data_IF_923107164712
#
_entry.id   IF_923107164712
#
_cell.length_a   1.000
_cell.length_b   1.000
_cell.length_c   1.000
_cell.angle_alpha   90.00
_cell.angle_beta   90.00
_cell.angle_gamma   90.00
#
_symmetry.space_group_name_H-M   'P 1'
#
loop_
_entity.id
_entity.type
_entity.pdbx_description
1 polymer ?
#
# COMPACT_ATOMS: atom_id res chain seq x y z
N UNK A 1 -17.12 33.49 0.43
CA UNK A 1 -17.09 32.32 -1.31
C UNK A 1 -15.83 31.71 -1.23
N UNK A 2 -15.12 32.26 -0.71
CA UNK A 2 -13.48 31.72 -0.33
C UNK A 2 -12.73 30.62 0.16
N UNK A 3 -13.79 29.92 0.93
CA UNK A 3 -13.36 28.76 1.71
C UNK A 3 -13.81 27.57 0.76
N UNK A 4 -14.74 27.34 -0.17
CA UNK A 4 -15.32 26.12 -0.43
C UNK A 4 -14.20 26.37 -1.90
N UNK A 5 -14.16 27.11 -2.69
CA UNK A 5 -13.17 27.09 -3.90
C UNK A 5 -11.59 26.51 -3.30
N UNK A 6 -11.13 26.73 -2.31
CA UNK A 6 -9.81 26.19 -1.63
C UNK A 6 -10.11 25.15 -1.01
N UNK A 7 -11.23 24.27 -0.40
CA UNK A 7 -11.41 23.15 -0.23
C UNK A 7 -11.30 22.64 -1.39
N UNK A 8 -12.06 22.77 -2.20
CA UNK A 8 -12.49 21.53 -3.76
C UNK A 8 -10.57 21.22 -4.39
N UNK A 9 -9.67 22.60 -4.16
CA UNK A 9 -8.64 22.75 -4.69
C UNK A 9 -7.89 21.72 -4.12
N UNK A 10 -7.47 21.50 -2.76
CA UNK A 10 -6.90 20.65 -1.63
C UNK A 10 -7.62 18.96 -1.91
N UNK A 11 -8.69 19.11 -1.88
CA UNK A 11 -9.49 17.56 -1.83
C UNK A 11 -8.99 17.06 -3.18
N UNK A 12 -9.37 17.83 -4.05
CA UNK A 12 -8.43 17.29 -5.47
C UNK A 12 -7.18 17.24 -5.42
N UNK A 13 -6.43 17.66 -4.69
CA UNK A 13 -5.01 17.26 -4.85
C UNK A 13 -4.58 16.38 -4.06
N UNK A 14 -5.18 15.60 -2.51
CA UNK A 14 -5.30 14.67 -1.94
C UNK A 14 -5.85 13.40 -2.84
N UNK A 15 -7.13 13.90 -3.54
CA UNK A 15 -7.42 12.15 -4.41
C UNK A 15 -6.68 12.35 -5.31
N UNK A 16 -6.30 13.21 -6.02
CA UNK A 16 -5.15 12.38 -7.32
C UNK A 16 -3.88 12.28 -6.55
N UNK A 17 -3.27 12.63 -5.32
CA UNK A 17 -2.16 11.85 -4.82
C UNK A 17 -2.51 10.27 -4.55
N UNK A 18 -3.83 10.20 -4.17
CA UNK A 18 -4.20 8.88 -3.46
C UNK A 18 -3.85 7.99 -4.83
N UNK A 19 -4.78 8.55 -5.85
CA UNK A 19 -4.84 7.81 -7.17
C UNK A 19 -3.38 7.37 -7.67
N UNK A 20 -2.73 8.23 -7.49
CA UNK A 20 -1.09 7.77 -8.30
C UNK A 20 -0.63 6.86 -6.92
N UNK A 21 -0.67 7.20 -6.19
CA UNK A 21 -0.02 5.64 -5.13
C UNK A 21 -0.85 4.53 -4.91
N UNK A 22 -2.08 4.56 -5.47
CA UNK A 22 -2.58 3.34 -5.42
C UNK A 22 -2.48 2.72 -6.93
N UNK A 23 -2.56 3.38 -7.60
CA UNK A 23 -1.72 3.27 -9.27
C UNK A 23 -0.26 2.29 -9.01
N UNK A 24 0.87 3.01 -7.88
CA UNK A 24 2.10 2.61 -7.64
C UNK A 24 2.09 0.97 -6.64
N UNK A 25 1.05 0.81 -5.80
CA UNK A 25 0.58 -0.11 -4.91
C UNK A 25 0.05 -1.34 -6.10
N UNK A 26 -0.22 -0.95 -6.99
CA UNK A 26 -0.79 -1.93 -7.51
C UNK A 26 0.33 -2.64 -8.84
N UNK A 27 1.34 -1.77 -8.84
CA UNK A 27 2.22 -2.45 -9.78
C UNK A 27 3.29 -3.51 -9.32
N UNK A 28 3.11 -3.21 -7.94
CA UNK A 28 3.83 -4.73 -7.15
C UNK A 28 3.49 -5.94 -6.98
N UNK A 29 1.84 -6.16 -7.35
CA UNK A 29 1.24 -7.27 -7.94
C UNK A 29 1.38 -7.69 -9.71
N UNK A 30 1.66 -7.04 -10.62
CA UNK A 30 2.58 -6.88 -11.58
C UNK A 30 3.61 -7.41 -11.86
N UNK A 31 4.54 -7.78 -10.82
CA UNK A 31 6.29 -7.13 -10.86
C UNK A 31 6.56 -8.54 -10.82
N UNK A 32 7.13 -8.98 -11.53
CA UNK A 32 8.09 -10.29 -11.64
C UNK A 32 9.34 -10.15 -10.14
N UNK A 33 9.46 -10.11 -8.97
CA UNK A 33 10.63 -10.14 -8.09
C UNK A 33 11.32 -11.55 -8.29
N UNK A 34 11.23 -11.74 -8.89
CA UNK A 34 12.06 -13.58 -8.89
C UNK A 34 13.34 -12.98 -9.03
N UNK A 35 13.87 -12.37 -9.40
CA UNK A 35 15.41 -11.66 -9.65
C UNK A 35 15.91 -10.43 -8.85
N UNK A 36 14.55 -10.26 -8.01
CA UNK A 36 15.10 -8.63 -7.99
C UNK A 36 15.95 -8.99 -6.12
N UNK A 37 16.06 -8.26 -5.87
CA UNK A 37 16.60 -7.59 -4.19
C UNK A 37 15.69 -8.11 -3.29
N UNK A 38 15.55 -8.85 -2.55
CA UNK A 38 13.79 -8.88 -1.75
C UNK A 38 13.85 -7.94 -0.73
N UNK A 39 14.90 -7.18 -0.04
CA UNK A 39 15.15 -7.21 1.16
C UNK A 39 14.78 -5.44 0.54
N UNK A 40 15.02 -5.00 -0.36
CA UNK A 40 15.07 -3.75 -1.08
C UNK A 40 13.46 -3.85 -1.62
N UNK A 41 13.36 -4.73 -2.14
CA UNK A 41 11.72 -4.86 -2.53
C UNK A 41 10.50 -4.89 -1.05
N UNK A 42 10.84 -5.34 -0.17
CA UNK A 42 10.27 -5.40 0.74
C UNK A 42 10.23 -3.87 1.58
N UNK A 43 11.30 -3.35 1.76
CA UNK A 43 11.33 -1.52 1.82
C UNK A 43 10.52 -0.77 1.14
N UNK A 44 10.58 -0.78 -0.28
CA UNK A 44 9.65 -0.61 -1.13
C UNK A 44 8.40 -0.11 -0.83
N UNK A 45 7.88 -1.77 -1.07
CA UNK A 45 6.46 -2.25 -0.52
C UNK A 45 6.48 -1.41 0.88
N UNK A 46 6.70 -1.30 1.85
CA UNK A 46 7.05 -0.62 3.13
C UNK A 46 6.58 0.85 2.97
N UNK A 47 7.72 1.78 2.15
CA UNK A 47 7.21 2.86 1.71
C UNK A 47 6.25 3.08 1.07
N UNK A 48 5.39 2.33 -0.04
CA UNK A 48 4.21 2.31 -0.46
C UNK A 48 2.91 2.42 -0.04
N UNK A 49 2.94 1.46 1.35
CA UNK A 49 1.80 1.06 1.90
C UNK A 49 2.06 3.04 3.09
N UNK A 50 2.92 3.28 3.52
CA UNK A 50 3.39 4.45 4.79
C UNK A 50 2.73 5.96 3.38
N UNK A 51 3.22 5.60 2.12
CA UNK A 51 2.36 7.19 1.57
C UNK A 51 0.93 7.20 1.14
N UNK A 52 0.28 5.83 1.02
CA UNK A 52 -0.96 5.37 0.85
C UNK A 52 -1.91 5.86 1.98
N UNK A 53 -0.92 5.03 3.19
CA UNK A 53 -1.76 5.79 4.53
C UNK A 53 -1.84 6.88 4.60
N UNK A 54 -0.99 7.64 4.45
CA UNK A 54 -0.69 9.40 4.91
C UNK A 54 -1.59 10.11 3.23
N UNK A 55 -1.45 9.21 1.90
CA UNK A 55 -2.47 10.22 1.47
C UNK A 55 -3.77 9.91 1.70
N UNK A 56 -4.67 9.18 2.37
CA UNK A 56 -5.52 8.56 2.25
C UNK A 56 -6.75 9.30 3.99
N UNK A 57 -5.53 9.43 5.17
CA UNK A 57 -5.79 10.61 6.01
C UNK A 57 -5.71 12.06 5.03
N UNK A 58 -5.30 12.30 4.91
CA UNK A 58 -4.99 13.62 3.83
C UNK A 58 -6.60 13.80 3.37
N UNK A 59 -6.84 12.74 2.05
CA UNK A 59 -8.15 12.84 1.69
C UNK A 59 -9.63 12.89 2.70
N UNK A 60 -9.46 11.63 3.74
CA UNK A 60 -10.63 11.80 5.08
C UNK A 60 -10.16 13.05 5.13
N UNK A 61 -9.42 13.77 6.00
CA UNK A 61 -9.37 15.34 6.89
C UNK A 61 -10.10 16.04 5.56
N UNK A 62 -9.90 16.04 4.00
CA UNK A 62 -10.58 16.94 3.53
C UNK A 62 -11.68 16.81 3.22
N UNK A 63 -12.27 15.41 3.43
CA UNK A 63 -14.11 15.09 2.89
C UNK A 63 -14.74 15.08 4.42
N UNK A 64 -14.01 15.68 5.69
CA UNK A 64 -14.45 15.95 6.99
C UNK A 64 -14.72 17.74 6.61
N UNK A 65 -13.70 18.42 5.73
CA UNK A 65 -13.74 19.68 5.69
C UNK A 65 -15.01 20.07 4.67
N UNK A 66 -15.36 19.23 3.61
CA UNK A 66 -16.70 19.16 2.66
C UNK A 66 -17.67 19.52 3.45
N UNK A 67 -17.64 18.29 4.19
CA UNK A 67 -18.86 18.33 5.21
C UNK A 67 -19.51 19.03 6.12
N UNK A 68 -18.23 19.68 6.71
CA UNK A 68 -18.39 21.16 7.45
C UNK A 68 -19.08 22.04 6.60
N UNK A 69 -18.35 22.46 5.29
CA UNK A 69 -18.68 23.99 4.57
C UNK A 69 -20.16 23.84 3.70
N UNK A 70 -20.36 22.48 3.22
CA UNK A 70 -21.17 22.09 2.32
C UNK A 70 -22.43 21.30 2.88
N UNK A 71 -22.33 20.45 3.68
CA UNK A 71 -23.19 19.61 4.62
C UNK A 71 -24.57 20.54 4.51
N UNK A 72 -24.91 21.45 5.34
CA UNK A 72 -26.71 21.81 4.92
C UNK A 72 -27.07 22.51 4.02
N UNK A 73 -25.91 23.09 3.14
CA UNK A 73 -26.20 23.96 2.42
C UNK A 73 -26.41 23.13 0.72
N UNK A 74 -25.85 21.88 0.61
CA UNK A 74 -25.79 21.29 -0.63
C UNK A 74 -25.67 19.73 0.10
N UNK A 75 -26.81 18.91 0.06
CA UNK A 75 -26.46 17.23 0.94
C UNK A 75 -25.92 16.40 -0.03
N UNK A 76 -26.98 16.80 -1.09
CA UNK A 76 -26.84 16.32 -2.44
C UNK A 76 -25.27 16.22 -3.06
N UNK A 77 -24.89 17.03 -3.38
CA UNK A 77 -23.25 17.25 -3.62
C UNK A 77 -22.48 16.63 -2.49
N UNK A 78 -22.71 16.76 -1.07
CA UNK A 78 -21.90 16.69 -0.18
C UNK A 78 -22.23 15.17 -0.06
N UNK A 79 -23.23 14.03 -0.56
CA UNK A 79 -22.97 12.74 -0.52
C UNK A 79 -22.31 12.19 -1.22
N UNK A 80 -22.67 12.90 -2.66
CA UNK A 80 -21.74 12.86 -4.03
C UNK A 80 -20.46 12.67 -3.81
N UNK A 81 -19.82 13.75 -3.34
CA UNK A 81 -18.34 13.22 -2.86
C UNK A 81 -17.57 12.73 -1.67
N UNK A 82 -18.44 12.85 -0.17
CA UNK A 82 -18.20 11.86 0.63
C UNK A 82 -18.08 10.06 0.01
N UNK A 83 -19.15 9.77 -0.84
CA UNK A 83 -19.24 8.45 -1.49
C UNK A 83 -17.83 8.06 -2.44
N UNK A 84 -17.80 9.07 -3.17
CA UNK A 84 -16.55 9.14 -3.87
C UNK A 84 -15.49 8.93 -3.56
N UNK A 85 -14.83 9.67 -2.12
CA UNK A 85 -13.55 9.63 -1.36
C UNK A 85 -13.90 8.62 -0.56
N UNK A 86 -14.81 7.74 -0.21
CA UNK A 86 -15.02 6.37 0.67
C UNK A 86 -14.49 5.10 -0.62
N UNK A 87 -15.34 5.33 -1.24
CA UNK A 87 -14.91 4.05 -2.22
C UNK A 87 -13.36 4.06 -2.46
N UNK A 88 -12.90 6.07 -2.45
CA UNK A 88 -11.61 5.42 -3.20
C UNK A 88 -10.42 5.47 -1.82
N UNK A 89 -11.08 5.31 -0.57
CA UNK A 89 -10.29 5.02 0.81
C UNK A 89 -10.37 3.46 0.68
N UNK A 90 -11.79 2.85 0.64
CA UNK A 90 -12.19 1.23 0.94
C UNK A 90 -10.70 0.60 -0.41
N UNK A 91 -10.58 1.06 -1.58
CA UNK A 91 -10.08 0.77 -2.26
C UNK A 91 -8.59 0.85 -2.06
N UNK A 92 -8.07 1.95 -1.41
CA UNK A 92 -6.64 2.23 -0.63
C UNK A 92 -6.10 1.47 0.73
N UNK A 93 -7.27 1.04 1.58
CA UNK A 93 -7.07 -0.10 2.64
C UNK A 93 -7.14 -1.71 2.53
N UNK A 94 -7.89 -2.00 0.94
CA UNK A 94 -7.46 -3.15 0.43
C UNK A 94 -5.97 -3.56 -0.36
N UNK A 95 -5.47 -2.68 -0.50
CA UNK A 95 -4.50 -2.31 -1.75
C UNK A 95 -3.24 -2.34 -0.32
N UNK A 96 -3.46 -1.54 0.55
CA UNK A 96 -2.64 -1.66 1.81
C UNK A 96 -2.39 -3.13 2.54
N UNK A 97 -3.70 -3.45 2.34
CA UNK A 97 -4.03 -5.36 3.09
C UNK A 97 -3.23 -6.14 2.23
N UNK A 98 -3.46 -6.29 1.07
CA UNK A 98 -2.58 -6.92 -0.11
C UNK A 98 -1.01 -6.77 -0.15
N UNK A 99 -0.31 -5.64 0.40
CA UNK A 99 0.56 -5.15 0.16
C UNK A 99 1.69 -5.60 1.49
N UNK A 100 0.57 -5.31 2.57
CA UNK A 100 0.64 -6.05 3.91
C UNK A 100 1.51 -7.74 3.80
N UNK A 101 -0.03 -8.23 3.19
CA UNK A 101 0.35 -9.79 2.95
C UNK A 101 1.67 -10.40 1.61
N UNK A 102 1.76 -9.38 0.88
CA UNK A 102 2.85 -9.56 -0.18
C UNK A 102 4.58 -9.54 0.94
N UNK A 103 4.22 -8.41 1.32
CA UNK A 103 5.70 -8.11 2.32
C UNK A 103 5.95 -8.97 3.52
N UNK A 104 4.94 -9.89 3.79
CA UNK A 104 5.60 -11.03 4.82
C UNK A 104 5.64 -12.30 3.92
N UNK A 105 5.08 -12.20 2.89
CA UNK A 105 5.45 -14.04 1.83
C UNK A 105 6.77 -13.29 1.68
N UNK A 106 7.07 -12.14 1.35
CA UNK A 106 8.45 -12.17 0.74
C UNK A 106 9.46 -12.77 1.78
N UNK A 107 8.96 -12.06 3.08
CA UNK A 107 10.07 -13.00 3.90
C UNK A 107 9.89 -14.18 4.84
N UNK A 108 9.12 -14.80 4.64
CA UNK A 108 8.98 -16.23 4.60
C UNK A 108 10.13 -16.48 3.79
N UNK A 109 9.52 -16.38 2.07
CA UNK A 109 10.79 -17.04 1.34
C UNK A 109 11.78 -17.09 1.84
N UNK A 110 12.36 -16.06 2.32
CA UNK A 110 13.88 -15.83 2.41
C UNK A 110 13.91 -16.75 3.88
N UNK A 111 13.03 -16.86 4.64
CA UNK A 111 13.71 -17.83 5.85
C UNK A 111 13.92 -19.40 5.38
N UNK A 112 12.87 -19.42 4.44
CA UNK A 112 12.92 -21.28 3.77
C UNK A 112 14.18 -21.62 3.19
N UNK A 113 14.70 -20.32 1.99
CA UNK A 113 15.59 -20.69 1.22
C UNK A 113 16.91 -20.73 2.05
N UNK A 114 17.30 -20.59 3.28
CA UNK A 114 18.03 -20.26 4.30
C UNK A 114 18.36 -21.80 4.72
N UNK A 115 16.99 -21.77 5.21
CA UNK A 115 16.45 -23.52 5.93
C UNK A 115 16.81 -24.41 4.73
N UNK A 116 16.86 -24.46 3.59
CA UNK A 116 17.45 -25.61 2.67
C UNK A 116 18.46 -25.24 1.66
N UNK A 117 19.23 -24.37 2.36
CA UNK A 117 20.18 -24.61 1.84
C UNK A 117 21.44 -24.96 3.21
N UNK A 118 20.73 -24.76 4.54
CA UNK A 118 21.94 -25.53 5.40
C UNK A 118 21.50 -26.82 5.98
N UNK A 119 19.80 -27.66 5.37
CA UNK A 119 20.03 -28.60 5.51
C UNK A 119 21.07 -29.49 3.75
N UNK A 120 21.14 -28.70 2.92
CA UNK A 120 22.34 -29.63 1.72
C UNK A 120 23.36 -29.40 2.38
N UNK A 121 24.06 -28.27 3.03
CA UNK A 121 25.17 -28.31 3.40
C UNK A 121 25.63 -29.34 4.75
N UNK A 122 24.42 -29.28 5.61
CA UNK A 122 24.48 -30.65 6.16
C UNK A 122 24.42 -32.03 5.65
N UNK A 123 23.79 -32.19 4.47
CA UNK A 123 23.74 -33.92 4.22
C UNK A 123 25.38 -33.73 3.21
N UNK A 124 25.48 -32.76 2.56
CA UNK A 124 27.16 -32.73 2.28
C UNK A 124 28.34 -33.07 2.91
N UNK A 125 28.14 -32.81 4.57
CA UNK A 125 29.18 -32.81 5.97
C UNK A 125 28.88 -34.44 6.01
N UNK A 126 27.45 -34.96 6.34
CA UNK A 126 27.31 -36.29 6.08
C UNK A 126 28.29 -36.86 5.23
N UNK A 127 27.75 -36.93 4.38
CA UNK A 127 28.01 -38.01 3.14
C UNK A 127 29.50 -37.98 3.24
N UNK A 128 30.43 -36.64 3.52
CA UNK A 128 31.74 -37.14 3.16
C UNK A 128 32.56 -37.72 4.21
N UNK A 129 31.22 -38.18 5.42
CA UNK A 129 32.17 -38.51 6.84
C UNK A 129 31.93 -40.24 6.67
N UNK A 130 31.35 -40.93 5.79
CA UNK A 130 31.01 -42.14 5.29
C UNK A 130 32.13 -42.74 4.54
N UNK A 131 32.92 -41.77 3.59
CA UNK A 131 33.75 -42.48 2.45
C UNK A 131 35.35 -42.69 3.52
N UNK A 132 35.76 -42.75 4.64
CA UNK A 132 37.27 -43.59 5.24
C UNK A 132 37.27 -44.89 6.18
#
# INVERSE_FOLDING_TARGET
MANLQYIKVLRTRALNALKKELDNGSHFFDTDVSNCDKIKVADDIRKSIKKLESCSEKLQCQSGKVAETLGDKDPELTDAILNEDATLLDKAMNIIADLHLLKENLKAVDNKKDEAMDENLVKRLFEHKKTK
#
